data_IF_943896254695
#
_entry.id   IF_943896254695
#
_cell.length_a   1.000
_cell.length_b   1.000
_cell.length_c   1.000
_cell.angle_alpha   90.00
_cell.angle_beta   90.00
_cell.angle_gamma   90.00
#
_symmetry.space_group_name_H-M   'P 1'
#
loop_
_entity.id
_entity.type
_entity.pdbx_description
1 polymer ?
#
# COMPACT_ATOMS: atom_id res chain seq x y z
N UNK A 1 -10.78 -5.07 10.36
CA UNK A 1 -9.44 -4.97 9.46
C UNK A 1 -8.07 -4.68 10.41
N UNK A 2 -8.49 -4.33 11.62
CA UNK A 2 -6.88 -4.19 12.42
C UNK A 2 -6.08 -5.28 11.98
N UNK A 3 -6.32 -6.75 12.32
CA UNK A 3 -5.31 -7.33 12.10
C UNK A 3 -4.69 -7.36 11.18
N UNK A 4 -5.53 -7.26 9.53
CA UNK A 4 -4.67 -6.52 8.01
C UNK A 4 -4.17 -5.66 8.36
N UNK A 5 -4.61 -4.56 8.93
CA UNK A 5 -3.30 -3.93 8.87
C UNK A 5 -2.31 -3.86 10.16
N UNK A 6 -2.25 -4.51 11.22
CA UNK A 6 -1.45 -4.96 11.79
C UNK A 6 0.34 -5.69 10.92
N UNK A 7 -0.50 -6.23 10.26
CA UNK A 7 -0.03 -7.55 8.89
C UNK A 7 0.80 -6.65 7.86
N UNK A 8 -0.20 -6.07 7.30
CA UNK A 8 0.51 -4.78 6.60
C UNK A 8 1.43 -3.97 6.35
N UNK A 9 1.35 -3.36 7.86
CA UNK A 9 2.27 -2.22 8.32
C UNK A 9 3.65 -3.07 8.50
N UNK A 10 3.80 -4.55 9.49
CA UNK A 10 5.02 -4.93 9.77
C UNK A 10 5.56 -5.87 8.15
N UNK A 11 4.52 -6.17 6.94
CA UNK A 11 5.00 -6.85 5.46
C UNK A 11 5.50 -5.38 4.80
N UNK A 12 5.06 -4.10 4.99
CA UNK A 12 5.35 -2.88 4.31
C UNK A 12 6.73 -2.75 4.93
N UNK A 13 6.96 -2.16 6.03
CA UNK A 13 8.00 -1.48 6.60
C UNK A 13 9.09 -3.07 6.91
N UNK A 14 9.06 -4.05 6.40
CA UNK A 14 10.14 -5.17 6.09
C UNK A 14 10.48 -5.34 4.77
N UNK A 15 9.73 -4.73 4.07
CA UNK A 15 10.19 -4.73 2.53
C UNK A 15 10.36 -2.99 2.08
N UNK A 16 10.88 -2.15 3.43
CA UNK A 16 10.58 -0.82 3.11
C UNK A 16 11.52 0.00 1.75
N UNK A 17 12.81 -1.01 0.95
CA UNK A 17 13.29 -0.99 -0.41
C UNK A 17 12.32 -1.10 -1.53
N UNK A 18 11.24 -1.58 -1.26
CA UNK A 18 9.49 -1.38 -2.61
C UNK A 18 9.15 -0.23 -2.16
N UNK A 19 9.23 0.42 -1.06
CA UNK A 19 8.52 1.99 -1.37
C UNK A 19 9.48 3.49 -1.23
N UNK A 20 10.90 2.69 -1.35
CA UNK A 20 11.63 4.09 -0.90
C UNK A 20 12.67 3.92 -1.84
N UNK A 21 12.89 2.94 -3.04
CA UNK A 21 13.94 2.96 -3.91
C UNK A 21 12.56 2.46 -5.05
N UNK A 22 11.59 2.57 -5.59
CA UNK A 22 10.69 2.51 -6.68
C UNK A 22 11.08 1.73 -7.52
N UNK A 23 11.40 0.43 -8.30
CA UNK A 23 11.94 0.13 -9.28
C UNK A 23 10.74 -0.15 -10.48
N UNK A 24 9.89 -0.52 -9.96
CA UNK A 24 8.89 -0.66 -11.13
C UNK A 24 8.18 0.59 -11.51
N UNK A 25 8.00 0.83 -13.21
CA UNK A 25 6.94 1.93 -13.86
C UNK A 25 6.02 2.27 -13.33
N UNK A 26 5.59 3.47 -13.24
CA UNK A 26 3.97 4.14 -12.82
C UNK A 26 2.89 3.05 -13.28
N UNK A 27 2.12 2.94 -12.50
CA UNK A 27 0.76 1.73 -12.42
C UNK A 27 1.10 0.55 -12.44
N UNK A 28 2.15 0.28 -11.66
CA UNK A 28 2.67 -1.05 -11.46
C UNK A 28 2.50 -1.44 -9.71
N UNK A 29 2.00 -2.55 -9.70
CA UNK A 29 2.32 -2.81 -8.37
C UNK A 29 3.80 -2.52 -7.91
N UNK A 30 4.11 -2.61 -6.94
CA UNK A 30 5.49 -1.94 -6.20
C UNK A 30 5.59 -3.03 -5.12
N UNK A 31 4.37 -3.64 -4.44
CA UNK A 31 3.91 -4.32 -3.29
C UNK A 31 3.04 -5.25 -3.23
N UNK A 32 2.56 -5.83 -2.64
CA UNK A 32 3.45 -7.80 -2.66
C UNK A 32 3.95 -7.85 -4.50
N UNK A 33 4.73 -8.89 -4.41
CA UNK A 33 5.23 -9.51 -5.73
C UNK A 33 4.99 -10.86 -5.86
N UNK A 34 4.95 -11.59 -5.04
CA UNK A 34 4.45 -13.05 -4.84
C UNK A 34 2.94 -13.55 -5.05
N UNK A 35 2.25 -14.10 -5.49
CA UNK A 35 1.28 -14.78 -5.63
C UNK A 35 0.32 -15.04 -4.13
N UNK A 36 1.35 -15.72 -3.36
CA UNK A 36 1.28 -16.27 -2.17
C UNK A 36 0.82 -15.13 -0.85
N UNK A 37 1.78 -13.80 -1.32
CA UNK A 37 1.92 -12.81 -0.24
C UNK A 37 0.79 -11.74 -1.01
N UNK A 38 -0.22 -11.97 -2.07
CA UNK A 38 -0.87 -11.32 -2.33
C UNK A 38 -2.45 -11.57 -2.25
N UNK A 39 -2.51 -13.09 -1.95
CA UNK A 39 -3.69 -13.87 -1.41
C UNK A 39 -3.76 -13.74 -0.08
N UNK A 40 -2.28 -13.67 0.61
CA UNK A 40 -2.26 -13.53 1.97
C UNK A 40 -2.73 -12.35 2.87
N UNK A 41 -2.54 -11.26 2.37
CA UNK A 41 -2.35 -10.22 2.52
C UNK A 41 -3.55 -9.92 2.18
N UNK A 42 -4.22 -9.67 0.64
CA UNK A 42 -5.26 -9.24 0.03
C UNK A 42 -5.19 -8.08 -0.10
N UNK A 43 -4.14 -7.20 -0.02
CA UNK A 43 -3.71 -5.64 -0.08
C UNK A 43 -2.55 -5.75 -1.65
N UNK A 44 -2.72 -4.49 -2.46
CA UNK A 44 -1.25 -4.18 -2.95
C UNK A 44 -0.93 -2.41 -3.41
N UNK A 45 -0.09 -2.03 -3.30
CA UNK A 45 0.29 -0.85 -3.70
C UNK A 45 1.20 -0.50 -4.81
N UNK A 46 -0.19 0.20 -5.50
CA UNK A 46 0.86 -0.04 -7.11
C UNK A 46 0.95 1.29 -7.00
N UNK A 47 2.81 1.59 -7.59
CA UNK A 47 3.38 3.30 -7.94
C UNK A 47 2.48 3.99 -8.62
N UNK A 48 2.17 5.22 -8.07
CA UNK A 48 1.66 6.49 -9.07
C UNK A 48 2.15 7.86 -8.90
N UNK A 49 3.42 7.06 -8.95
CA UNK A 49 4.81 8.67 -9.61
C UNK A 49 5.32 9.02 -8.42
N UNK A 50 6.19 10.06 -8.41
CA UNK A 50 6.95 10.61 -7.39
C UNK A 50 6.20 12.02 -7.79
N UNK A 51 6.00 12.52 -6.36
CA UNK A 51 5.58 13.71 -5.92
C UNK A 51 6.41 14.69 -5.00
N UNK A 52 6.55 15.81 -5.16
CA UNK A 52 7.04 16.87 -4.27
C UNK A 52 6.40 17.38 -3.22
N UNK A 53 6.17 17.43 -2.22
CA UNK A 53 5.75 18.16 -0.77
C UNK A 53 6.83 18.61 -0.01
N UNK A 54 6.56 20.18 0.33
CA UNK A 54 7.51 20.78 1.36
C UNK A 54 8.58 20.83 1.08
N UNK A 55 9.03 20.63 -0.50
CA UNK A 55 10.77 20.59 -0.68
C UNK A 55 11.15 19.61 -0.58
N UNK A 56 10.98 17.97 -0.19
CA UNK A 56 10.58 16.99 -0.33
C UNK A 56 10.27 15.95 -1.06
N UNK A 57 10.93 14.93 -2.13
CA UNK A 57 9.78 13.74 -2.78
C UNK A 57 9.68 12.86 -1.91
N UNK A 58 8.70 12.16 -2.55
CA UNK A 58 7.81 11.35 -2.04
C UNK A 58 7.35 10.44 -3.08
N UNK A 59 7.49 8.71 -2.96
CA UNK A 59 6.79 7.72 -4.07
C UNK A 59 5.34 7.91 -3.52
N UNK A 60 4.63 8.12 -4.19
CA UNK A 60 2.95 7.76 -4.46
C UNK A 60 2.75 6.88 -4.54
N UNK A 61 1.88 5.70 -3.41
CA UNK A 61 1.19 4.91 -3.98
C UNK A 61 -0.26 4.94 -3.54
N UNK A 62 -1.24 4.14 -4.52
CA UNK A 62 -2.32 3.79 -4.45
C UNK A 62 -2.44 2.39 -3.70
N UNK A 63 -3.04 2.51 -2.59
CA UNK A 63 -3.23 1.23 -1.77
C UNK A 63 -4.80 1.05 -2.40
N UNK A 64 -4.79 -0.45 -3.00
CA UNK A 64 -5.94 -1.13 -3.61
C UNK A 64 -5.95 -2.61 -2.63
N UNK A 65 -7.41 -2.73 -2.50
CA UNK A 65 -7.49 -4.48 -2.76
C UNK A 65 -7.08 -5.46 -3.87
N UNK A 66 -6.25 -6.46 -3.25
CA UNK A 66 -5.76 -7.43 -4.80
C UNK A 66 -7.27 -8.36 -5.43
N UNK A 67 -6.75 -8.68 -6.22
CA UNK A 67 -7.53 -9.27 -7.39
C UNK A 67 -7.80 -10.61 -6.61
N UNK A 68 -9.00 -11.62 -6.63
CA UNK A 68 -8.97 -12.70 -6.96
C UNK A 68 -9.03 -13.33 -5.39
N UNK A 69 -8.11 -14.47 -4.93
CA UNK A 69 -8.72 -14.82 -3.36
C UNK A 69 -8.09 -13.48 -2.61
N UNK A 70 -8.75 -13.22 -1.74
CA UNK A 70 -8.28 -12.48 -0.36
C UNK A 70 -8.97 -12.86 0.92
N UNK A 71 -8.55 -11.93 2.11
CA UNK A 71 -9.63 -12.38 2.85
C UNK A 71 -11.00 -11.17 2.76
N UNK A 72 -11.98 -12.08 3.67
CA UNK A 72 -12.88 -12.15 3.68
C UNK A 72 -13.32 -10.81 3.93
N UNK A 73 -12.37 -10.22 5.15
CA UNK A 73 -12.83 -8.70 5.14
C UNK A 73 -12.55 -7.99 4.44
N UNK A 74 -11.96 -8.15 3.62
CA UNK A 74 -11.15 -7.43 2.72
C UNK A 74 -11.96 -7.79 1.29
N UNK A 75 -12.32 -8.46 1.04
CA UNK A 75 -13.60 -9.18 -0.05
C UNK A 75 -15.19 -8.79 0.45
N UNK A 76 -15.42 -8.31 1.39
CA UNK A 76 -17.13 -7.54 1.92
C UNK A 76 -16.63 -6.23 1.56
N UNK A 77 -15.40 -5.67 1.98
CA UNK A 77 -15.12 -4.13 2.03
C UNK A 77 -15.48 -4.25 0.23
N UNK A 78 -14.79 -5.17 -0.39
CA UNK A 78 -14.30 -4.40 -2.16
C UNK A 78 -16.07 -4.19 -2.68
N UNK A 79 -16.82 -5.33 -2.34
CA UNK A 79 -18.09 -5.52 -2.97
C UNK A 79 -18.82 -4.62 -2.51
N UNK A 80 -18.64 -3.60 -1.37
CA UNK A 80 -19.23 -2.55 -1.51
C UNK A 80 -18.43 -1.10 -1.56
N UNK A 81 -17.58 -1.21 -1.63
CA UNK A 81 -16.87 0.21 -2.36
C UNK A 81 -15.98 0.42 -3.42
N UNK A 82 -16.98 -0.52 -4.62
CA UNK A 82 -16.57 -0.27 -6.09
C UNK A 82 -16.07 -1.67 -6.85
N UNK A 83 -15.90 -2.50 -6.48
CA UNK A 83 -15.33 -3.85 -6.42
C UNK A 83 -13.72 -3.84 -7.09
N UNK A 84 -13.39 -4.57 -7.38
CA UNK A 84 -11.88 -5.09 -8.02
C UNK A 84 -10.91 -4.33 -7.63
N UNK A 85 -10.97 -2.63 -8.29
CA UNK A 85 -10.47 -1.52 -8.88
C UNK A 85 -10.23 -0.64 -7.45
N UNK A 86 -11.49 -0.94 -6.51
CA UNK A 86 -11.34 -0.51 -5.67
C UNK A 86 -10.12 0.63 -5.07
N UNK A 87 -9.76 1.81 -4.78
CA UNK A 87 -8.83 2.60 -4.36
C UNK A 87 -9.07 2.46 -2.56
N UNK A 88 -8.17 2.12 -1.44
CA UNK A 88 -8.72 2.40 -0.33
C UNK A 88 -7.97 3.22 0.18
N UNK A 89 -7.26 4.06 -0.22
CA UNK A 89 -6.23 5.40 -0.40
C UNK A 89 -5.12 5.59 -0.76
N UNK A 90 -4.53 6.76 -0.63
CA UNK A 90 -2.81 7.03 -1.27
C UNK A 90 -2.50 6.44 0.07
N UNK A 91 -0.82 6.44 -0.07
CA UNK A 91 0.14 5.97 0.95
C UNK A 91 1.20 7.00 0.27
N UNK A 92 2.11 7.81 0.90
CA UNK A 92 3.57 8.58 0.84
C UNK A 92 4.18 7.86 1.74
N UNK A 93 5.89 7.74 0.79
CA UNK A 93 6.71 7.27 1.14
C UNK A 93 7.99 7.99 0.96
N UNK A 94 8.88 8.25 1.63
CA UNK A 94 9.78 9.32 1.48
C UNK A 94 10.61 8.93 0.69
N UNK A 95 11.43 9.45 -0.79
CA UNK A 95 12.09 8.85 -1.74
C UNK A 95 13.49 8.73 -0.76
N UNK A 96 14.41 7.41 -1.13
CA UNK A 96 15.42 7.71 -0.78
C UNK A 96 15.12 7.28 1.09
N UNK A 97 14.12 7.37 1.52
CA UNK A 97 13.50 6.75 3.43
C UNK A 97 14.31 5.58 3.79
N UNK A 98 13.66 5.67 4.45
CA UNK A 98 14.25 4.57 5.82
C UNK A 98 12.70 3.30 6.00
N UNK A 99 12.92 2.43 6.97
CA UNK A 99 11.96 2.07 7.47
C UNK A 99 10.55 2.78 8.36
N UNK A 100 10.79 3.95 9.07
CA UNK A 100 10.16 4.78 9.70
C UNK A 100 9.74 5.33 8.60
N UNK A 101 10.11 5.63 7.94
CA UNK A 101 9.71 6.70 6.64
C UNK A 101 8.31 5.85 6.10
N UNK A 102 9.10 4.23 5.79
CA UNK A 102 7.65 3.52 5.03
C UNK A 102 6.40 3.41 6.54
N UNK A 103 6.85 3.18 7.15
CA UNK A 103 6.20 3.06 8.92
C UNK A 103 5.13 4.57 9.04
N UNK A 104 5.49 5.40 8.63
CA UNK A 104 4.66 6.76 8.95
C UNK A 104 3.48 6.79 7.63
N UNK A 105 4.17 6.75 6.85
CA UNK A 105 3.27 6.79 5.72
C UNK A 105 1.85 5.78 5.58
N UNK A 106 2.20 4.62 5.72
CA UNK A 106 1.62 3.47 6.29
C UNK A 106 0.75 3.69 6.96
N UNK A 107 0.79 4.55 8.31
CA UNK A 107 0.16 5.25 9.19
C UNK A 107 -0.58 6.11 9.16
N UNK A 108 -0.25 7.03 8.42
CA UNK A 108 -1.11 8.47 7.47
C UNK A 108 -1.96 7.77 6.61
N UNK A 109 -1.48 6.88 6.09
CA UNK A 109 -2.90 6.15 4.63
C UNK A 109 -3.70 5.32 6.03
N UNK A 110 -3.54 4.64 6.92
CA UNK A 110 -4.36 3.86 7.79
C UNK A 110 -5.34 4.82 8.57
N UNK A 111 -4.74 6.13 9.28
CA UNK A 111 -5.60 6.82 9.58
C UNK A 111 -7.05 7.55 8.93
N UNK A 112 -6.06 7.73 7.34
CA UNK A 112 -6.90 8.84 6.39
C UNK A 112 -7.97 7.66 5.73
N UNK A 113 -7.90 6.51 6.00
CA UNK A 113 -8.78 5.35 5.53
C UNK A 113 -9.95 5.36 6.85
N UNK A 114 -9.87 5.56 8.15
CA UNK A 114 -10.49 5.50 9.07
C UNK A 114 -11.62 6.82 9.48
N UNK A 115 -11.07 8.02 9.00
CA UNK A 115 -11.61 9.11 9.09
C UNK A 115 -10.98 9.64 10.27
#
# INVERSE_FOLDING_TARGET
MNKIWAKASEMATSAAKKFTDVSVPRGKTAFPKTSKDLENLGLRWDFDGEVVRDGKSYNKFQVQTNSGKIPSTLKDWQRENGGTHAVMGTMYVKKEGDKDDVKEGFDEFVKSFKG
#
